data_IF_978475033558
#
_entry.id   IF_978475033558
#
_cell.length_a   1.000
_cell.length_b   1.000
_cell.length_c   1.000
_cell.angle_alpha   90.00
_cell.angle_beta   90.00
_cell.angle_gamma   90.00
#
_symmetry.space_group_name_H-M   'P 1'
#
loop_
_entity.id
_entity.type
_entity.pdbx_description
1 polymer ?
#
# COMPACT_ATOMS: atom_id res chain seq x y z
N UNK A 1 -2.40 -11.07 -11.71
CA UNK A 1 -3.58 -11.26 -12.07
C UNK A 1 -4.31 -11.16 -10.68
N UNK A 2 -3.96 -10.85 -9.66
CA UNK A 2 -5.10 -10.58 -8.65
C UNK A 2 -4.20 -9.89 -7.68
N UNK A 3 -5.36 -9.14 -6.53
CA UNK A 3 -4.53 -8.53 -5.16
C UNK A 3 -5.23 -9.19 -4.14
N UNK A 4 -5.07 -10.35 -3.45
CA UNK A 4 -5.75 -11.16 -2.17
C UNK A 4 -5.52 -10.09 -0.79
N UNK A 5 -6.54 -9.71 0.10
CA UNK A 5 -6.75 -9.44 0.70
C UNK A 5 -7.24 -9.76 2.28
N UNK A 6 -6.61 -9.88 3.50
CA UNK A 6 -7.14 -10.90 4.54
C UNK A 6 -7.04 -9.24 5.05
N UNK A 7 -7.88 -9.00 6.01
CA UNK A 7 -7.83 -8.48 7.33
C UNK A 7 -8.12 -9.01 9.08
N UNK A 8 -7.02 -8.72 9.37
CA UNK A 8 -6.57 -9.48 10.98
C UNK A 8 -6.73 -8.46 11.90
N UNK A 9 -8.29 -7.92 12.26
CA UNK A 9 -8.60 -7.43 13.55
C UNK A 9 -7.62 -7.68 14.70
N UNK A 10 -7.61 -8.93 14.92
CA UNK A 10 -6.54 -8.97 16.48
C UNK A 10 -5.12 -8.17 16.19
N UNK A 11 -4.90 -8.77 15.09
CA UNK A 11 -3.22 -7.34 14.75
C UNK A 11 -3.15 -6.21 14.65
N UNK A 12 -4.63 -6.01 14.21
CA UNK A 12 -4.68 -4.35 13.48
C UNK A 12 -4.34 -4.37 12.08
N UNK A 13 -4.30 -5.36 11.26
CA UNK A 13 -3.35 -5.36 9.66
C UNK A 13 -3.88 -5.66 8.97
N UNK A 14 -3.35 -5.29 7.71
CA UNK A 14 -4.27 -5.69 6.51
C UNK A 14 -3.14 -6.39 6.12
N UNK A 15 -3.29 -7.59 5.18
CA UNK A 15 -2.00 -8.35 4.67
C UNK A 15 -2.67 -8.58 3.45
N UNK A 16 -2.08 -8.71 1.98
CA UNK A 16 -2.45 -8.14 0.60
C UNK A 16 -0.69 -9.14 0.38
N UNK A 17 -1.58 -10.01 -1.03
CA UNK A 17 -0.89 -10.83 -1.75
C UNK A 17 -0.74 -10.09 -2.90
N UNK A 18 -0.25 -9.37 -4.03
CA UNK A 18 -0.23 -9.15 -5.07
C UNK A 18 0.57 -9.81 -6.18
N UNK A 19 0.00 -10.71 -7.35
CA UNK A 19 1.08 -11.61 -8.39
C UNK A 19 0.18 -11.32 -9.63
N UNK A 20 1.32 -10.97 -10.85
CA UNK A 20 1.01 -10.99 -11.84
C UNK A 20 0.62 -9.93 -12.16
N UNK A 21 0.19 -9.74 -13.14
CA UNK A 21 -0.20 -8.34 -13.94
C UNK A 21 -1.20 -7.61 -13.03
N UNK A 22 -1.28 -6.59 -12.45
CA UNK A 22 -1.79 -5.48 -11.62
C UNK A 22 -2.35 -4.26 -12.60
N UNK A 23 -3.27 -3.97 -12.58
CA UNK A 23 -4.19 -3.17 -13.20
C UNK A 23 -4.45 -2.18 -12.43
N UNK A 24 -4.56 -0.39 -12.83
CA UNK A 24 -5.31 0.27 -11.71
C UNK A 24 -6.59 0.21 -11.38
N UNK A 25 -7.60 -0.82 -12.62
CA UNK A 25 -8.67 -1.25 -11.83
C UNK A 25 -8.64 -2.25 -10.46
N UNK A 26 -7.64 -2.84 -10.72
CA UNK A 26 -6.99 -4.07 -9.17
C UNK A 26 -6.98 -3.19 -7.99
N UNK A 27 -5.89 -1.87 -8.23
CA UNK A 27 -5.65 -0.90 -6.73
C UNK A 27 -6.78 -0.19 -6.41
N UNK A 28 -7.58 0.57 -7.71
CA UNK A 28 -8.65 0.76 -7.02
C UNK A 28 -9.81 0.04 -6.33
N UNK A 29 -10.09 -0.97 -6.87
CA UNK A 29 -10.92 -2.08 -5.59
C UNK A 29 -10.36 -2.24 -4.85
N UNK A 30 -8.99 -2.47 -4.64
CA UNK A 30 -8.14 -2.86 -3.14
C UNK A 30 -8.55 -1.38 -2.72
N UNK A 31 -8.07 -0.40 -2.73
CA UNK A 31 -8.61 0.75 -2.08
C UNK A 31 -9.61 0.98 -1.46
N UNK A 32 -10.55 1.47 -2.73
CA UNK A 32 -12.31 1.39 -2.59
C UNK A 32 -13.15 0.47 -1.48
N UNK A 33 -12.90 -0.68 -1.50
CA UNK A 33 -13.97 -1.96 -1.82
C UNK A 33 -13.02 -3.06 -0.66
N UNK A 34 -12.04 -3.32 -0.88
CA UNK A 34 -11.40 -4.55 0.02
C UNK A 34 -10.93 -3.77 1.20
N UNK A 35 -9.89 -2.54 1.41
CA UNK A 35 -9.74 -2.38 2.97
C UNK A 35 -10.51 -1.04 3.52
N UNK A 36 -11.68 -1.17 3.54
CA UNK A 36 -12.83 -0.74 4.09
C UNK A 36 -13.04 0.04 5.35
N UNK A 37 -13.59 0.22 5.91
CA UNK A 37 -13.96 1.11 7.14
C UNK A 37 -12.89 1.58 7.90
N UNK A 38 -12.87 0.34 9.01
CA UNK A 38 -11.46 0.20 10.20
C UNK A 38 -10.28 0.35 9.73
N UNK A 39 -10.04 -1.02 8.53
CA UNK A 39 -8.90 -1.51 8.03
C UNK A 39 -8.72 -0.76 7.61
N UNK A 40 -9.10 0.87 6.79
CA UNK A 40 -8.43 1.97 6.70
C UNK A 40 -7.33 2.43 7.80
N UNK A 41 -7.05 2.19 8.74
CA UNK A 41 -6.63 2.73 10.25
C UNK A 41 -5.23 2.18 10.37
N UNK A 42 -5.62 0.71 9.87
CA UNK A 42 -4.70 -0.33 10.17
C UNK A 42 -3.30 -0.10 9.20
N UNK A 43 -2.14 -0.54 9.86
CA UNK A 43 -0.93 -0.82 8.85
C UNK A 43 -1.59 -1.62 8.01
N UNK A 44 -0.98 -1.77 7.08
CA UNK A 44 -1.06 -2.46 5.66
C UNK A 44 0.64 -3.31 4.94
N UNK A 45 0.90 -4.45 5.34
CA UNK A 45 1.74 -5.25 4.51
C UNK A 45 1.52 -5.76 2.91
N UNK A 46 1.94 -4.70 1.70
CA UNK A 46 1.59 -5.73 0.64
C UNK A 46 2.93 -6.95 0.33
N UNK A 47 2.41 -7.96 0.23
CA UNK A 47 3.67 -8.63 -0.72
C UNK A 47 3.71 -8.89 -2.01
N UNK A 48 4.47 -7.66 -3.04
CA UNK A 48 4.24 -7.76 -4.43
C UNK A 48 5.33 -8.27 -5.09
N UNK A 49 5.94 -9.00 -4.68
CA UNK A 49 7.23 -9.62 -5.36
C UNK A 49 6.34 -10.40 -6.17
N UNK A 50 7.07 -10.10 -7.26
CA UNK A 50 6.57 -11.03 -8.47
C UNK A 50 5.20 -10.60 -9.14
N UNK A 51 5.07 -9.03 -9.10
CA UNK A 51 3.73 -8.15 -9.28
C UNK A 51 4.72 -7.73 -10.69
N UNK A 52 3.38 -7.23 -11.50
CA UNK A 52 4.19 -6.54 -12.86
C UNK A 52 2.76 -5.17 -12.73
N UNK A 53 3.29 -4.48 -13.97
CA UNK A 53 2.32 -3.44 -14.28
C UNK A 53 2.70 -2.56 -15.28
N UNK A 54 1.89 -1.87 -15.77
CA UNK A 54 2.07 -1.63 -16.87
C UNK A 54 1.05 0.21 -16.52
N UNK A 55 1.03 0.51 -15.74
CA UNK A 55 0.35 1.91 -15.20
C UNK A 55 0.79 2.78 -15.77
N UNK A 56 0.83 3.44 -16.41
CA UNK A 56 1.06 4.70 -16.78
C UNK A 56 1.61 6.06 -15.48
N UNK A 57 1.98 7.16 -15.80
CA UNK A 57 2.01 7.79 -15.00
C UNK A 57 0.95 8.62 -14.84
N UNK A 58 -0.03 8.72 -15.95
CA UNK A 58 -1.40 9.38 -15.66
C UNK A 58 -2.13 8.64 -14.58
N UNK A 59 -2.13 6.85 -14.56
CA UNK A 59 -2.49 5.92 -13.48
C UNK A 59 -2.31 6.54 -12.33
N UNK A 60 -0.60 6.65 -12.05
CA UNK A 60 -0.41 6.82 -10.76
C UNK A 60 -1.07 8.04 -10.01
N UNK A 61 -1.61 9.21 -11.05
CA UNK A 61 -2.04 10.35 -10.72
C UNK A 61 -3.33 9.99 -10.29
N UNK A 62 -4.06 9.15 -10.65
CA UNK A 62 -5.50 8.55 -10.67
C UNK A 62 -5.68 7.63 -8.84
N UNK A 63 -3.93 7.34 -8.51
CA UNK A 63 -4.06 6.47 -7.40
C UNK A 63 -3.89 7.67 -6.69
N UNK A 64 -3.02 8.54 -7.00
CA UNK A 64 -2.48 9.59 -5.80
C UNK A 64 -3.91 10.74 -5.22
N UNK A 65 -4.96 10.80 -6.57
CA UNK A 65 -6.71 11.28 -6.04
C UNK A 65 -7.18 10.37 -5.19
N UNK A 66 -7.34 8.94 -5.18
CA UNK A 66 -7.82 8.43 -4.53
C UNK A 66 -7.16 8.46 -2.35
N UNK A 67 -6.25 8.26 -3.07
CA UNK A 67 -5.60 8.31 -1.61
C UNK A 67 -5.91 9.49 -0.54
N UNK A 68 -5.80 10.42 -1.36
CA UNK A 68 -6.03 11.87 -1.31
C UNK A 68 -7.66 11.81 -0.42
N UNK A 69 -8.36 11.50 -1.44
CA UNK A 69 -9.61 11.31 -0.57
C UNK A 69 -9.71 10.31 0.22
N UNK A 70 -9.39 9.40 0.56
CA UNK A 70 -9.67 8.46 1.47
C UNK A 70 -8.60 9.01 2.97
N UNK A 71 -7.52 9.54 2.53
CA UNK A 71 -6.84 10.47 3.44
C UNK A 71 -7.77 11.81 4.00
N UNK A 72 -8.38 12.19 3.50
CA UNK A 72 -8.94 13.57 3.63
C UNK A 72 -10.40 12.81 4.56
N UNK A 73 -10.62 11.79 4.31
CA UNK A 73 -11.73 11.03 5.08
C UNK A 73 -11.65 9.94 6.68
N UNK A 74 -10.25 9.81 6.37
CA UNK A 74 -9.89 8.74 7.33
C UNK A 74 -8.35 9.15 7.95
N UNK A 75 -8.26 8.65 8.91
CA UNK A 75 -6.62 9.01 9.00
C UNK A 75 -6.35 7.40 8.55
N UNK A 76 -5.67 7.09 7.18
CA UNK A 76 -5.04 5.96 6.90
C UNK A 76 -3.67 5.79 7.70
N UNK A 77 -3.67 4.18 7.59
CA UNK A 77 -2.82 3.70 8.13
C UNK A 77 -1.66 3.35 7.49
N UNK A 78 -0.16 3.69 7.77
CA UNK A 78 1.24 3.08 6.66
C UNK A 78 0.92 2.05 6.34
N UNK A 79 1.43 2.06 4.89
CA UNK A 79 1.57 0.87 3.95
C UNK A 79 2.74 0.41 3.60
N UNK A 80 3.79 -0.85 4.01
CA UNK A 80 4.71 -1.11 3.57
C UNK A 80 4.15 -2.41 2.26
N UNK A 81 5.54 -2.06 1.14
CA UNK A 81 5.14 -2.53 -0.36
C UNK A 81 6.69 -3.31 -0.21
N UNK A 82 6.29 -5.06 -0.41
CA UNK A 82 7.50 -5.66 -0.72
C UNK A 82 7.94 -5.50 -2.32
N UNK A 83 8.68 -5.37 -3.11
CA UNK A 83 8.79 -5.63 -4.31
C UNK A 83 10.38 -5.93 -4.15
N UNK A 84 10.26 -6.92 -6.02
CA UNK A 84 11.68 -7.27 -6.30
C UNK A 84 12.32 -6.58 -7.73
N UNK A 85 11.19 -5.61 -8.31
CA UNK A 85 11.77 -5.29 -9.40
C UNK A 85 12.61 -3.88 -8.82
N UNK A 86 13.42 -3.14 -10.00
CA UNK A 86 13.80 -2.07 -9.53
C UNK A 86 12.78 -1.06 -10.42
N UNK A 87 12.30 -1.06 -11.51
CA UNK A 87 11.07 -0.70 -11.97
C UNK A 87 10.24 -0.48 -10.88
N UNK A 88 9.51 -1.25 -10.19
CA UNK A 88 8.75 -1.15 -8.84
C UNK A 88 8.96 -0.62 -7.65
N UNK A 89 10.59 -0.75 -7.45
CA UNK A 89 10.72 -0.14 -6.10
C UNK A 89 10.97 1.66 -6.68
N UNK A 90 11.30 2.01 -7.64
CA UNK A 90 11.41 3.37 -8.01
C UNK A 90 9.82 4.28 -8.58
N UNK A 91 9.41 3.47 -9.04
CA UNK A 91 7.84 3.54 -9.12
C UNK A 91 6.90 3.70 -7.52
N UNK A 92 7.00 3.29 -6.24
CA UNK A 92 6.36 3.44 -5.07
C UNK A 92 7.49 4.47 -4.68
N UNK A 93 8.60 4.49 -4.74
CA UNK A 93 9.40 5.70 -4.21
C UNK A 93 8.65 6.93 -4.50
N UNK A 94 8.30 7.36 -5.76
CA UNK A 94 7.85 8.30 -6.27
C UNK A 94 6.19 8.29 -5.84
N UNK A 95 5.45 7.52 -5.89
CA UNK A 95 4.18 7.77 -5.13
C UNK A 95 4.21 7.85 -3.39
N UNK A 96 5.37 7.71 -3.02
CA UNK A 96 5.36 7.88 -1.57
C UNK A 96 5.61 9.04 -1.19
N UNK A 97 5.86 9.73 -2.28
CA UNK A 97 6.83 11.67 -2.06
C UNK A 97 5.23 11.90 -2.46
N UNK A 98 4.74 11.75 -3.40
CA UNK A 98 3.61 12.70 -4.08
C UNK A 98 2.25 11.82 -3.01
N UNK A 99 1.91 11.41 -1.65
CA UNK A 99 1.72 11.17 -1.09
C UNK A 99 1.79 11.26 0.18
N UNK A 100 2.86 12.01 0.93
CA UNK A 100 3.41 11.61 2.09
C UNK A 100 3.11 13.07 2.88
N UNK A 101 1.61 13.93 2.52
CA UNK A 101 1.06 14.86 3.28
C UNK A 101 -0.22 14.39 3.87
N UNK A 102 -0.75 12.97 3.33
CA UNK A 102 -2.15 11.89 3.45
C UNK A 102 -1.67 10.90 4.12
N UNK A 103 -0.64 10.28 4.05
CA UNK A 103 -0.37 8.66 4.82
C UNK A 103 0.77 8.30 3.89
N UNK A 104 1.51 7.22 4.82
CA UNK A 104 2.84 6.81 4.89
C UNK A 104 2.83 5.54 3.90
N UNK A 105 3.78 5.45 2.68
CA UNK A 105 3.97 3.89 2.10
C UNK A 105 5.38 4.50 1.51
N UNK A 106 6.28 2.88 1.68
CA UNK A 106 7.00 2.70 1.52
C UNK A 106 7.46 1.64 0.99
N UNK A 107 8.14 1.55 0.11
CA UNK A 107 8.80 0.39 -0.93
C UNK A 107 10.00 -0.62 -0.15
N UNK A 108 9.80 -1.78 0.21
CA UNK A 108 11.37 -2.55 0.48
C UNK A 108 11.34 -3.53 -0.19
N UNK A 109 12.84 -4.04 -0.56
CA UNK A 109 13.54 -5.20 -0.93
C UNK A 109 13.16 -6.54 0.19
N UNK A 110 12.65 -6.09 1.50
CA UNK A 110 12.67 -7.58 2.61
C UNK A 110 11.61 -7.26 3.23
N UNK A 111 11.28 -8.79 3.62
CA UNK A 111 10.40 -8.62 4.54
C UNK A 111 10.72 -8.24 5.99
N UNK A 112 11.64 -8.27 6.19
CA UNK A 112 12.22 -8.12 7.33
C UNK A 112 12.29 -6.19 7.95
N UNK A 113 12.80 -5.84 6.46
CA UNK A 113 12.87 -4.73 6.81
C UNK A 113 11.28 -3.60 6.99
N UNK A 114 10.16 -4.34 6.20
CA UNK A 114 9.13 -4.08 6.05
C UNK A 114 8.10 -3.82 7.15
N UNK A 115 8.52 -5.37 8.00
CA UNK A 115 8.03 -5.16 9.35
C UNK A 115 8.72 -4.57 10.48
N UNK A 116 9.66 -4.40 10.57
CA UNK A 116 10.83 -3.64 11.54
C UNK A 116 9.93 -1.71 11.25
N UNK A 117 10.08 -1.57 10.00
CA UNK A 117 9.63 -0.11 9.61
C UNK A 117 8.09 -0.13 10.58
N UNK A 118 7.12 -0.92 10.13
CA UNK A 118 5.75 -0.79 10.42
C UNK A 118 5.56 -0.95 11.88
N UNK A 119 6.19 -2.12 12.14
CA UNK A 119 6.75 -1.82 14.19
C UNK A 119 6.90 -0.38 14.78
N UNK A 120 8.33 -0.03 14.30
CA UNK A 120 8.65 1.22 14.47
C UNK A 120 7.61 2.61 14.81
N UNK A 121 6.58 2.01 13.69
CA UNK A 121 5.63 3.71 13.78
C UNK A 121 4.39 3.02 14.52
N UNK A 122 4.42 1.66 15.02
CA UNK A 122 3.50 1.16 16.36
C UNK A 122 3.85 2.16 17.30
N UNK A 123 5.13 1.92 17.73
CA UNK A 123 6.02 2.41 18.85
C UNK A 123 6.01 3.82 18.98
N UNK A 124 5.74 4.57 18.23
CA UNK A 124 5.69 5.86 18.12
C UNK A 124 4.37 6.63 18.21
N UNK A 125 3.17 6.14 18.37
CA UNK A 125 2.05 6.23 17.95
C UNK A 125 1.35 6.35 19.73
N UNK A 126 2.05 5.69 20.74
CA UNK A 126 2.03 5.42 21.87
C UNK A 126 1.85 7.20 22.95
#
# INVERSE_FOLDING_TARGET
MSMTTIIDHANRRVLVKAEGKISLNDIRAHLEEERVGIGLTYDELIDARGFSTDISQQAVHTIVAVLRRLGNESCLGPTAIIVDSDVGYGMLRMLSILVEDVCQIQPFRRQEEAEQWLAKLRENVT
#
